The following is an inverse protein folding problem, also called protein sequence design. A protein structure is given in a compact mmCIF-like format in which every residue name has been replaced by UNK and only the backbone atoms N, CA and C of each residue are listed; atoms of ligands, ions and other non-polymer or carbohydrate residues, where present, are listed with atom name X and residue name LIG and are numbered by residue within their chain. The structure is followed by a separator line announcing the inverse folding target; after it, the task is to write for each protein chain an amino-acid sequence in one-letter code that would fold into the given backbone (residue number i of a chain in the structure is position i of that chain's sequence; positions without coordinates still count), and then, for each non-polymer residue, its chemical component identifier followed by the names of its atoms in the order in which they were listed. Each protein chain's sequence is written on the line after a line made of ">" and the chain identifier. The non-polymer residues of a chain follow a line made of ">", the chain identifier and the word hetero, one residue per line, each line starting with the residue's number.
data_IF_692720406538
#
_entry.id   IF_692720406538
#
_cell.length_a   1.000
_cell.length_b   1.000
_cell.length_c   1.000
_cell.angle_alpha   90.00
_cell.angle_beta   90.00
_cell.angle_gamma   90.00
#
_symmetry.space_group_name_H-M   'P 1'
#
loop_
_entity.id
_entity.type
_entity.pdbx_description
1 polymer ?
#
# COMPACT_ATOMS: atom_id res chain seq x y z
N UNK A 1 3.10 6.67 -5.06
CA UNK A 1 3.65 7.84 -5.36
C UNK A 1 2.75 9.39 -4.99
N UNK A 2 2.10 9.32 -3.79
CA UNK A 2 2.03 10.17 -3.56
C UNK A 2 3.20 11.76 -2.72
N UNK A 3 2.76 12.77 -2.48
CA UNK A 3 3.55 13.45 -2.05
C UNK A 3 2.78 13.85 -0.44
N UNK A 4 3.48 14.37 0.27
CA UNK A 4 3.11 15.12 1.46
C UNK A 4 1.34 16.06 1.78
N UNK A 5 1.29 16.27 0.49
CA UNK A 5 0.05 17.02 0.47
C UNK A 5 -1.33 15.85 0.16
N UNK A 6 -1.93 16.61 0.18
CA UNK A 6 -4.05 15.64 -0.02
C UNK A 6 -3.48 15.27 -1.27
N UNK A 7 -3.57 14.05 -1.71
CA UNK A 7 -3.61 13.72 -2.49
C UNK A 7 -4.90 14.26 -3.61
N UNK A 8 -5.51 14.63 -3.14
CA UNK A 8 -6.77 15.42 -4.29
C UNK A 8 -6.00 16.66 -4.58
N UNK A 9 -5.05 17.89 -3.94
CA UNK A 9 -4.54 18.57 -4.17
C UNK A 9 -3.54 18.35 -4.83
N UNK A 10 -2.67 16.93 -5.04
CA UNK A 10 -1.97 16.61 -5.97
C UNK A 10 -2.50 16.17 -7.10
N UNK A 11 -3.72 15.53 -7.55
CA UNK A 11 -4.13 15.71 -8.61
C UNK A 11 -4.58 16.19 -9.26
N UNK A 12 -4.89 17.45 -8.32
CA UNK A 12 -5.94 18.03 -9.44
C UNK A 12 -4.63 19.46 -9.32
N UNK A 13 -3.65 20.00 -8.61
CA UNK A 13 -2.75 20.67 -8.86
C UNK A 13 -1.35 20.72 -9.53
N UNK A 14 -1.11 19.62 -9.70
CA UNK A 14 0.33 19.05 -9.83
C UNK A 14 0.48 18.19 -11.44
N UNK A 15 1.38 18.92 -12.33
CA UNK A 15 1.38 18.27 -13.43
C UNK A 15 1.99 16.89 -13.49
N UNK A 16 1.67 15.72 -14.83
CA UNK A 16 2.54 14.33 -14.28
C UNK A 16 3.90 14.55 -14.83
N UNK A 17 5.36 15.51 -15.12
CA UNK A 17 6.46 15.51 -15.12
C UNK A 17 6.27 15.42 -13.31
N UNK A 18 5.61 16.73 -13.29
CA UNK A 18 6.12 17.36 -11.67
C UNK A 18 6.27 16.20 -10.42
N UNK A 19 4.84 15.85 -10.88
CA UNK A 19 4.49 14.01 -10.05
C UNK A 19 5.69 13.45 -10.21
N UNK A 20 6.15 13.03 -11.70
CA UNK A 20 7.39 11.74 -11.94
C UNK A 20 9.03 12.08 -11.14
N UNK A 21 9.02 13.76 -11.00
CA UNK A 21 10.62 14.06 -10.50
C UNK A 21 10.06 13.96 -9.00
N UNK A 22 9.37 14.28 -8.33
CA UNK A 22 8.90 13.97 -6.90
C UNK A 22 8.77 12.44 -6.90
N UNK A 23 8.24 11.84 -7.62
CA UNK A 23 8.42 10.27 -7.29
C UNK A 23 10.30 10.02 -7.09
N UNK A 24 10.79 10.29 -8.54
CA UNK A 24 12.18 9.97 -8.48
C UNK A 24 13.36 10.44 -6.61
N UNK A 25 12.48 11.41 -6.33
CA UNK A 25 13.24 11.82 -5.01
C UNK A 25 12.20 11.11 -3.98
N UNK A 26 11.22 10.59 -3.74
CA UNK A 26 10.99 9.67 -2.72
C UNK A 26 11.69 8.35 -2.99
N UNK A 27 11.65 7.79 -4.38
CA UNK A 27 12.53 7.04 -4.60
C UNK A 27 14.43 7.36 -3.48
N UNK A 28 14.71 8.18 -4.00
CA UNK A 28 16.03 8.70 -3.49
C UNK A 28 15.91 8.44 -1.99
N UNK A 29 14.87 9.47 -1.56
CA UNK A 29 14.96 9.31 0.35
C UNK A 29 14.71 7.86 0.43
N UNK A 30 13.70 7.30 0.47
CA UNK A 30 13.00 5.72 0.68
C UNK A 30 14.56 4.82 0.86
N UNK A 31 15.62 4.87 -0.49
CA UNK A 31 16.76 4.47 -0.41
C UNK A 31 17.57 4.35 0.26
N UNK A 32 18.08 6.01 0.61
CA UNK A 32 18.86 6.40 1.48
C UNK A 32 18.19 6.09 3.23
N UNK A 33 16.83 5.73 3.92
CA UNK A 33 16.49 5.56 4.81
C UNK A 33 16.41 4.05 5.05
N UNK A 34 17.18 3.47 3.95
CA UNK A 34 17.53 1.85 3.82
C UNK A 34 16.63 1.01 3.43
N UNK A 35 15.60 1.33 2.90
CA UNK A 35 14.44 0.57 1.89
C UNK A 35 14.73 0.11 0.63
N UNK A 36 15.64 -1.10 0.62
CA UNK A 36 15.96 -2.05 -0.94
C UNK A 36 14.90 -1.92 -2.09
N UNK A 37 13.52 -2.31 -0.96
CA UNK A 37 12.72 -2.99 -2.11
C UNK A 37 11.59 -1.80 -1.31
N UNK A 38 10.44 -1.79 -2.29
CA UNK A 38 8.86 -1.24 -2.25
C UNK A 38 8.36 -1.91 -3.03
N UNK A 39 6.78 -1.92 -2.39
CA UNK A 39 5.75 -2.44 -3.29
C UNK A 39 4.66 -1.31 -3.40
N UNK A 40 4.83 -0.51 -4.94
CA UNK A 40 4.11 0.63 -4.86
C UNK A 40 2.58 0.05 -5.33
N UNK A 41 1.41 0.29 -4.54
CA UNK A 41 -0.23 -0.42 -5.03
C UNK A 41 -1.03 0.51 -5.33
N UNK A 42 -0.60 1.37 -6.46
CA UNK A 42 -1.46 2.11 -7.26
C UNK A 42 -0.20 3.64 -7.83
N UNK A 43 -0.49 3.96 -8.80
CA UNK A 43 -0.17 4.71 -9.59
C UNK A 43 -0.79 6.09 -9.16
N UNK A 44 -2.09 6.12 -8.53
CA UNK A 44 -2.49 7.07 -8.22
C UNK A 44 -3.06 8.48 -9.16
N UNK A 45 -3.29 8.12 -10.11
CA UNK A 45 -4.06 8.85 -11.68
C UNK A 45 -2.66 8.81 -12.42
N UNK A 46 -1.63 8.36 -12.50
CA UNK A 46 -0.41 8.27 -13.20
C UNK A 46 -0.51 7.52 -14.17
N UNK A 47 -1.71 7.04 -14.58
CA UNK A 47 -1.57 5.93 -15.65
C UNK A 47 -0.35 4.35 -15.26
N UNK A 48 0.43 4.21 -16.08
CA UNK A 48 1.62 3.12 -16.25
C UNK A 48 3.14 3.87 -15.61
N UNK A 49 2.81 5.31 -14.69
CA UNK A 49 3.99 5.85 -14.25
C UNK A 49 4.92 4.70 -13.48
N UNK A 50 4.34 4.40 -12.39
CA UNK A 50 4.99 4.13 -11.84
C UNK A 50 6.06 2.68 -11.99
N UNK A 51 5.17 2.01 -13.12
CA UNK A 51 6.41 1.08 -14.01
C UNK A 51 7.57 1.55 -14.28
N UNK A 52 6.88 2.75 -15.16
CA UNK A 52 8.36 3.52 -15.84
C UNK A 52 9.13 3.46 -15.00
N UNK A 53 8.94 4.10 -13.58
CA UNK A 53 9.90 4.84 -12.65
C UNK A 53 10.56 3.63 -12.40
N UNK A 54 9.90 1.97 -12.00
CA UNK A 54 10.46 1.01 -11.98
C UNK A 54 11.44 0.78 -12.74
N UNK A 55 11.26 0.48 -14.22
CA UNK A 55 12.53 0.44 -15.28
C UNK A 55 13.31 1.14 -14.86
N UNK A 56 13.13 2.83 -15.02
CA UNK A 56 14.34 3.70 -14.65
C UNK A 56 15.35 2.94 -14.24
N UNK A 57 14.57 2.93 -12.52
CA UNK A 57 15.61 2.24 -11.20
C UNK A 57 16.37 1.00 -11.81
N UNK A 58 15.61 0.46 -12.07
CA UNK A 58 16.32 -1.39 -12.97
C UNK A 58 17.72 -0.94 -13.86
N UNK A 59 17.12 -0.18 -14.57
CA UNK A 59 18.29 0.52 -15.70
C UNK A 59 19.46 1.22 -15.23
N UNK A 60 19.31 1.47 -13.97
CA UNK A 60 19.92 2.81 -13.08
C UNK A 60 20.34 4.25 -13.83
N UNK A 61 18.97 4.35 -14.16
CA UNK A 61 19.00 5.90 -14.51
C UNK A 61 18.87 6.60 -13.85
N UNK A 62 18.24 5.86 -12.67
CA UNK A 62 17.90 6.66 -11.36
C UNK A 62 18.18 5.97 -10.29
N UNK A 63 18.67 6.56 -8.78
CA UNK A 63 18.36 5.79 -8.06
C UNK A 63 16.83 5.34 -7.50
N UNK A 64 17.22 4.37 -6.90
CA UNK A 64 15.74 4.02 -5.89
C UNK A 64 15.50 2.57 -5.52
N UNK A 65 14.92 2.10 -4.35
CA UNK A 65 14.70 0.75 -4.40
C UNK A 65 14.12 0.19 -5.38
N UNK A 66 14.17 -1.59 -5.30
CA UNK A 66 13.68 -2.02 -6.50
C UNK A 66 11.84 -1.97 -6.03
N UNK A 67 11.75 -2.06 -7.32
CA UNK A 67 10.11 -1.65 -7.48
C UNK A 67 9.18 -3.08 -7.81
N UNK A 68 8.01 -2.99 -6.91
CA UNK A 68 6.85 -3.95 -7.22
C UNK A 68 5.41 -2.97 -7.77
N UNK A 69 5.14 -2.95 -8.91
CA UNK A 69 4.42 -2.13 -8.93
C UNK A 69 2.78 -2.66 -9.47
N UNK A 70 2.01 -1.78 -8.96
CA UNK A 70 0.49 -2.63 -9.46
C UNK A 70 -0.08 -1.56 -10.84
N UNK A 71 0.91 -0.39 -10.98
CA UNK A 71 0.11 0.43 -12.21
C UNK A 71 -1.56 1.33 -11.30
N UNK A 72 -2.12 1.08 -12.18
CA UNK A 72 -4.03 1.24 -12.26
C UNK A 72 -4.44 0.27 -11.03
N UNK A 73 -4.90 0.80 -9.94
CA UNK A 73 -5.90 -0.09 -9.29
C UNK A 73 -7.14 -0.33 -9.68
N UNK A 74 -7.70 -1.57 -9.38
CA UNK A 74 -9.07 -1.72 -10.41
C UNK A 74 -10.20 -1.15 -9.31
N UNK A 75 -11.15 -1.13 -9.17
CA UNK A 75 -12.38 -0.05 -8.93
C UNK A 75 -13.87 -0.46 -9.42
N UNK A 76 -15.03 -0.91 -9.01
CA UNK A 76 -15.74 -1.11 -9.38
C UNK A 76 -16.23 0.74 -9.97
N UNK A 77 -17.30 0.94 -10.80
CA UNK A 77 -17.97 2.17 -11.18
C UNK A 77 -18.65 2.52 -9.80
N UNK A 78 -19.27 2.28 -9.45
CA UNK A 78 -19.95 3.02 -8.34
C UNK A 78 -18.78 3.42 -7.23
N UNK A 79 -17.29 2.71 -6.83
CA UNK A 79 -16.47 3.00 -6.34
C UNK A 79 -16.18 4.63 -6.32
N UNK A 80 -15.66 4.87 -4.61
CA UNK A 80 -15.79 6.32 -4.66
C UNK A 80 -14.13 7.10 -5.38
N UNK A 81 -13.70 6.13 -6.03
CA UNK A 81 -11.95 6.53 -6.83
C UNK A 81 -12.14 6.26 -8.06
N UNK A 82 -13.13 5.89 -8.27
CA UNK A 82 -13.82 6.10 -9.98
C UNK A 82 -14.81 7.23 -10.11
N UNK A 83 -15.10 8.29 -9.47
CA UNK A 83 -15.85 9.45 -9.40
C UNK A 83 -15.27 10.34 -10.11
N UNK A 84 -15.77 11.42 -11.02
CA UNK A 84 -15.01 12.86 -11.21
C UNK A 84 -15.88 14.12 -10.16
N UNK A 85 -14.91 14.48 -9.79
CA UNK A 85 -15.36 15.96 -9.32
C UNK A 85 -15.93 16.97 -10.80
N UNK A 86 -17.26 17.54 -10.08
CA UNK A 86 -17.25 18.56 -10.78
C UNK A 86 -17.25 18.62 -12.38
N UNK A 87 -18.59 17.65 -12.84
CA UNK A 87 -18.68 17.78 -14.36
C UNK A 87 -19.13 18.68 -15.18
N UNK A 88 -19.82 20.25 -14.47
CA UNK A 88 -20.13 20.93 -15.30
C UNK A 88 -19.23 21.94 -15.80
N UNK A 89 -18.10 21.58 -16.84
CA UNK A 89 -16.63 22.98 -17.00
C UNK A 89 -15.81 23.25 -15.87
N UNK A 90 -15.79 22.29 -15.21
CA UNK A 90 -15.07 22.59 -13.87
C UNK A 90 -13.85 21.46 -14.00
N UNK A 91 -13.25 21.79 -13.36
CA UNK A 91 -12.11 20.59 -13.08
C UNK A 91 -12.24 18.85 -12.44
N UNK A 92 -12.18 18.21 -13.69
CA UNK A 92 -12.39 17.11 -13.25
C UNK A 92 -10.95 16.40 -13.09
N UNK A 93 -10.94 15.70 -11.66
CA UNK A 93 -10.02 15.22 -10.93
C UNK A 93 -9.34 13.63 -11.95
N UNK A 94 -8.32 13.67 -12.28
CA UNK A 94 -7.77 12.47 -12.66
C UNK A 94 -8.52 10.78 -11.83
N UNK A 95 -9.10 9.65 -12.23
CA UNK A 95 -9.56 8.71 -11.86
C UNK A 95 -8.43 8.30 -11.21
N UNK A 96 -8.59 7.71 -10.38
CA UNK A 96 -7.14 7.15 -9.22
C UNK A 96 -7.18 5.59 -9.38
N UNK A 97 -8.41 5.00 -9.94
CA UNK A 97 -8.69 3.67 -10.41
C UNK A 97 -9.41 3.58 -11.53
N UNK A 98 -9.02 2.51 -12.52
CA UNK A 98 -9.86 1.81 -13.68
C UNK A 98 -11.48 1.34 -13.11
N UNK A 99 -12.13 2.05 -13.55
CA UNK A 99 -13.69 1.55 -13.28
C UNK A 99 -13.75 0.57 -14.02
N UNK A 100 -14.13 -1.06 -13.38
CA UNK A 100 -14.65 -2.22 -14.75
C UNK A 100 -15.91 -2.93 -13.50
N UNK A 101 -16.26 -3.13 -14.01
CA UNK A 101 -17.84 -3.91 -13.53
C UNK A 101 -18.06 -5.61 -14.51
N UNK A 102 -18.17 -6.64 -13.95
CA UNK A 102 -18.54 -7.53 -14.36
C UNK A 102 -17.50 -8.07 -15.08
N UNK A 103 -17.58 -9.89 -14.57
CA UNK A 103 -16.43 -10.35 -14.95
C UNK A 103 -15.49 -10.34 -16.54
N UNK A 104 -16.17 -10.17 -17.64
CA UNK A 104 -15.63 -10.03 -18.66
C UNK A 104 -14.81 -8.45 -18.61
N UNK A 105 -15.46 -7.75 -18.25
CA UNK A 105 -14.08 -6.60 -18.13
C UNK A 105 -13.40 -6.27 -17.23
N UNK A 106 -13.50 -7.21 -15.86
CA UNK A 106 -12.62 -7.14 -15.03
C UNK A 106 -11.34 -8.26 -15.80
N UNK A 107 -11.85 -9.29 -16.43
CA UNK A 107 -10.23 -10.25 -17.12
C UNK A 107 -9.91 -9.55 -18.17
N UNK A 108 -10.38 -8.67 -18.88
CA UNK A 108 -9.75 -7.41 -19.86
C UNK A 108 -8.63 -6.61 -19.29
N UNK A 109 -9.16 -5.84 -17.75
CA UNK A 109 -8.78 -5.34 -17.43
C UNK A 109 -7.32 -5.97 -16.76
N UNK A 110 -7.81 -6.78 -15.66
CA UNK A 110 -6.03 -7.70 -15.11
C UNK A 110 -5.36 -7.71 -16.36
N UNK A 111 -5.50 -8.26 -18.00
CA UNK A 111 -4.89 -8.64 -18.89
C UNK A 111 -4.17 -6.78 -19.04
N UNK A 112 -5.08 -5.94 -19.06
CA UNK A 112 -4.38 -4.76 -19.63
C UNK A 112 -2.99 -4.17 -18.37
N UNK A 113 -3.39 -4.17 -16.97
CA UNK A 113 -2.40 -4.02 -15.99
C UNK A 113 -0.93 -5.02 -16.52
N UNK A 114 -0.93 -6.51 -16.60
CA UNK A 114 -0.10 -7.51 -16.89
C UNK A 114 0.36 -6.78 -18.09
N UNK A 115 -0.05 -6.57 -19.17
CA UNK A 115 0.45 -5.76 -20.47
C UNK A 115 1.18 -4.59 -20.41
N UNK A 116 0.74 -3.56 -19.72
CA UNK A 116 1.35 -2.63 -18.68
C UNK A 116 2.38 -2.87 -18.00
N UNK A 117 3.11 -4.17 -17.07
CA UNK A 117 3.68 -4.33 -16.56
C UNK A 117 3.67 -3.85 -15.31
N UNK A 118 2.54 -4.49 -14.27
CA UNK A 118 2.43 -4.65 -13.26
C UNK A 118 2.91 -5.96 -12.98
N UNK A 119 3.52 -6.14 -11.92
CA UNK A 119 3.86 -6.90 -10.91
C UNK A 119 3.23 -7.55 -10.03
N UNK A 120 2.12 -6.86 -9.70
CA UNK A 120 0.96 -7.15 -8.46
C UNK A 120 -0.04 -6.74 -9.21
N UNK A 121 -1.54 -7.01 -9.09
CA UNK A 121 -2.93 -6.53 -9.29
C UNK A 121 -3.18 -6.24 -7.99
N UNK A 122 -3.61 -4.85 -7.89
CA UNK A 122 -4.28 -4.19 -6.64
C UNK A 122 -6.10 -3.78 -7.28
N UNK A 123 -6.65 -4.06 -6.24
CA UNK A 123 -8.24 -3.62 -6.47
C UNK A 123 -8.64 -3.35 -4.83
N UNK A 124 -9.75 -2.34 -5.10
CA UNK A 124 -10.69 -2.29 -3.89
C UNK A 124 -12.09 -2.92 -3.61
N UNK A 125 -11.42 -4.18 -2.31
CA UNK A 125 -12.81 -5.33 -2.02
C UNK A 125 -14.00 -4.33 -2.09
N UNK A 126 -13.93 -3.30 -0.97
CA UNK A 126 -14.72 -2.47 -0.45
C UNK A 126 -14.18 -0.48 -0.42
N UNK A 127 -14.90 0.04 -0.55
CA UNK A 127 -14.49 1.55 -0.52
C UNK A 127 -15.65 2.52 -0.16
N UNK A 128 -15.48 3.79 0.00
CA UNK A 128 -16.40 4.63 0.24
C UNK A 128 -17.45 5.21 -0.74
N UNK A 129 -18.81 4.82 -0.58
CA UNK A 129 -19.50 5.46 -1.77
C UNK A 129 -20.23 6.45 -1.17
N UNK A 130 -21.00 7.08 -2.69
CA UNK A 130 -21.30 8.51 -2.39
C UNK A 130 -22.96 8.11 -1.62
N UNK A 131 -23.64 8.08 -0.89
CA UNK A 131 -24.61 7.32 -0.31
C UNK A 131 -25.88 8.84 0.25
N UNK A 132 -26.53 8.86 -0.15
CA UNK A 132 -27.39 9.88 0.46
C UNK A 132 -28.43 9.89 1.82
N UNK A 133 -28.23 8.51 2.42
CA UNK A 133 -28.34 8.05 4.23
C UNK A 133 -27.37 8.54 4.88
N UNK A 134 -26.01 9.25 4.58
CA UNK A 134 -25.27 9.47 5.31
C UNK A 134 -25.54 9.96 6.87
N UNK A 135 -24.99 9.99 7.87
CA UNK A 135 -25.52 10.94 8.79
C UNK A 135 -25.51 12.23 8.53
N UNK A 136 -27.04 12.95 9.23
CA UNK A 136 -27.95 14.16 9.15
C UNK A 136 -26.50 15.04 8.99
N UNK A 137 -26.63 16.14 8.30
CA UNK A 137 -25.50 17.15 8.00
C UNK A 137 -25.58 18.26 9.09
N UNK A 138 -25.00 18.73 9.68
CA UNK A 138 -24.70 19.96 10.35
C UNK A 138 -24.82 20.98 10.53
N UNK A 139 -26.28 21.96 11.13
CA UNK A 139 -26.75 22.98 10.26
C UNK A 139 -25.48 24.32 10.50
N UNK A 140 -25.62 24.99 9.97
CA UNK A 140 -24.43 26.01 9.98
C UNK A 140 -24.30 26.80 10.54
N UNK A 141 -23.92 27.43 11.67
CA UNK A 141 -23.96 28.32 12.58
C UNK A 141 -24.34 29.44 12.42
N UNK A 142 -24.10 30.02 11.13
CA UNK A 142 -24.31 31.33 11.23
C UNK A 142 -25.70 31.56 10.05
N UNK A 143 -25.63 30.60 9.30
CA UNK A 143 -26.77 30.66 7.73
C UNK A 143 -27.94 29.38 8.17
N UNK A 144 -28.88 29.56 8.97
CA UNK A 144 -29.83 28.43 9.37
C UNK A 144 -30.12 27.51 8.25
N UNK A 145 -30.19 28.33 7.22
CA UNK A 145 -31.11 27.28 5.54
C UNK A 145 -29.65 26.70 4.91
N UNK A 146 -28.48 26.85 5.35
CA UNK A 146 -27.40 26.14 5.14
C UNK A 146 -26.32 24.52 6.16
N UNK A 147 -26.65 23.48 5.64
CA UNK A 147 -26.14 22.22 6.03
C UNK A 147 -24.97 22.27 5.65
N UNK A 148 -24.12 22.17 6.53
CA UNK A 148 -22.61 21.53 6.34
C UNK A 148 -22.47 19.92 6.40
N UNK A 149 -21.94 19.44 5.27
CA UNK A 149 -21.75 18.41 5.08
C UNK A 149 -21.54 17.58 6.50
N UNK A 150 -21.95 16.10 6.97
CA UNK A 150 -21.77 15.37 7.99
C UNK A 150 -20.28 15.03 8.16
N UNK A 151 -19.45 15.97 9.56
CA UNK A 151 -18.34 15.58 10.11
C UNK A 151 -17.73 13.79 9.82
N UNK A 152 -18.40 12.89 9.84
CA UNK A 152 -18.37 11.91 9.21
C UNK A 152 -18.38 11.29 7.83
N UNK A 153 -17.02 10.65 7.54
CA UNK A 153 -16.78 9.98 5.75
C UNK A 153 -18.12 9.04 5.97
N UNK A 154 -18.44 9.33 4.56
CA UNK A 154 -19.16 7.90 3.91
C UNK A 154 -18.81 6.48 4.48
N UNK A 155 -19.60 5.34 4.88
CA UNK A 155 -19.24 4.34 5.45
C UNK A 155 -18.73 3.87 4.08
N UNK A 156 -17.66 2.35 4.32
CA UNK A 156 -16.93 1.51 3.21
C UNK A 156 -18.18 0.55 2.76
N UNK A 157 -18.30 -0.08 1.34
CA UNK A 157 -19.20 -1.05 1.16
C UNK A 157 -18.67 -1.81 0.33
N UNK A 158 -18.67 -3.03 0.48
CA UNK A 158 -18.33 -3.96 -1.04
C UNK A 158 -18.27 -3.36 -1.90
N UNK A 159 -17.59 -3.21 -3.26
CA UNK A 159 -18.11 -2.86 -4.34
C UNK A 159 -17.75 -3.64 -5.25
N UNK A 160 -17.20 -5.09 -5.23
CA UNK A 160 -17.06 -6.11 -6.41
C UNK A 160 -17.61 -7.14 -5.33
N UNK A 161 -18.60 -8.25 -6.27
CA UNK A 161 -18.90 -9.25 -5.75
C UNK A 161 -18.14 -10.16 -5.71
N UNK A 162 -18.29 -11.59 -4.84
CA UNK A 162 -17.72 -12.62 -4.70
C UNK A 162 -16.80 -13.24 -6.23
N UNK A 163 -18.29 -13.04 -7.26
CA UNK A 163 -17.47 -13.83 -8.56
C UNK A 163 -16.77 -12.57 -9.07
N UNK A 164 -16.56 -11.39 -9.22
CA UNK A 164 -15.59 -10.61 -9.46
C UNK A 164 -14.32 -10.75 -9.40
N UNK A 165 -14.47 -10.80 -7.54
CA UNK A 165 -12.92 -11.11 -6.73
C UNK A 165 -12.47 -12.17 -7.19
N UNK A 166 -13.16 -13.24 -7.04
CA UNK A 166 -12.46 -14.48 -7.74
C UNK A 166 -11.98 -14.50 -9.16
N UNK A 167 -12.51 -13.82 -10.27
CA UNK A 167 -12.24 -13.62 -11.18
C UNK A 167 -10.72 -12.90 -11.04
N UNK A 168 -11.06 -11.66 -10.78
CA UNK A 168 -9.02 -10.74 -10.81
C UNK A 168 -8.55 -11.94 -10.33
N UNK A 169 -8.42 -12.68 -9.20
CA UNK A 169 -7.82 -13.66 -8.73
C UNK A 169 -7.32 -14.83 -9.93
N UNK A 170 -8.18 -15.14 -10.51
CA UNK A 170 -7.91 -16.27 -11.08
C UNK A 170 -7.47 -16.08 -12.61
N UNK A 171 -7.59 -14.80 -13.07
CA UNK A 171 -6.98 -13.95 -13.96
C UNK A 171 -5.33 -13.82 -13.66
N UNK A 172 -5.60 -13.60 -12.49
CA UNK A 172 -3.77 -12.58 -12.39
C UNK A 172 -3.02 -14.09 -11.96
N UNK A 173 -3.31 -15.34 -11.46
CA UNK A 173 -2.78 -16.33 -11.23
C UNK A 173 -2.61 -17.05 -12.67
N UNK A 174 -3.31 -16.72 -13.94
CA UNK A 174 -2.58 -17.25 -15.29
C UNK A 174 -1.41 -16.83 -15.39
N UNK A 175 -1.09 -15.59 -15.28
CA UNK A 175 0.11 -14.37 -15.25
C UNK A 175 1.39 -14.96 -14.27
N UNK A 176 1.14 -15.72 -12.94
CA UNK A 176 1.69 -15.50 -12.02
C UNK A 176 2.01 -14.16 -11.07
N UNK A 177 0.88 -13.29 -11.27
CA UNK A 177 0.76 -12.35 -10.66
C UNK A 177 0.34 -12.30 -9.63
N UNK A 178 0.62 -11.63 -7.85
CA UNK A 178 0.16 -11.67 -6.79
C UNK A 178 -0.95 -10.78 -6.73
N UNK A 179 -2.16 -10.90 -6.34
CA UNK A 179 -2.88 -10.02 -5.97
C UNK A 179 -3.59 -8.94 -4.44
N UNK A 180 -3.64 -7.99 -4.20
CA UNK A 180 -3.76 -7.47 -3.29
C UNK A 180 -4.93 -6.39 -3.13
N UNK A 181 -5.67 -6.75 -1.92
CA UNK A 181 -6.80 -6.09 -1.79
C UNK A 181 -6.99 -4.88 -0.91
N UNK A 182 -7.88 -4.01 -0.72
CA UNK A 182 -7.79 -2.73 0.16
C UNK A 182 -9.12 -3.13 0.26
N UNK A 183 -9.21 -3.51 1.84
CA UNK A 183 -9.89 -3.74 2.72
C UNK A 183 -10.29 -2.50 4.20
N UNK A 184 -11.83 -2.44 3.85
CA UNK A 184 -11.86 -1.87 5.55
C UNK A 184 -12.82 -2.14 6.60
N UNK A 185 -13.90 -3.19 5.41
CA UNK A 185 -14.83 -3.76 6.25
C UNK A 185 -14.46 -5.60 6.22
N UNK A 186 -15.20 -6.20 7.54
CA UNK A 186 -15.11 -7.26 7.29
C UNK A 186 -15.41 -8.00 6.50
N UNK A 187 -16.76 -7.83 5.91
CA UNK A 187 -17.31 -8.58 4.56
C UNK A 187 -16.35 -8.58 3.25
N UNK A 188 -16.12 -7.27 2.96
CA UNK A 188 -14.76 -7.67 2.04
C UNK A 188 -13.47 -8.00 2.07
N UNK A 189 -12.84 -7.76 3.22
CA UNK A 189 -11.90 -8.62 3.75
C UNK A 189 -12.14 -10.03 3.54
N UNK A 190 -13.51 -10.94 3.86
CA UNK A 190 -13.88 -12.37 4.06
C UNK A 190 -14.16 -12.55 2.67
N UNK A 191 -14.62 -11.76 1.57
CA UNK A 191 -14.67 -11.65 0.05
C UNK A 191 -13.68 -11.83 -0.60
N UNK A 192 -12.32 -10.84 -0.35
CA UNK A 192 -11.02 -11.27 -1.41
C UNK A 192 -10.20 -12.46 -0.46
N UNK A 193 -10.32 -12.82 0.72
CA UNK A 193 -9.53 -14.00 1.29
C UNK A 193 -10.10 -14.89 0.58
N UNK A 194 -11.45 -15.78 0.75
CA UNK A 194 -12.06 -16.55 -0.09
C UNK A 194 -11.25 -16.70 -1.64
N UNK A 195 -11.51 -15.60 -2.50
CA UNK A 195 -11.21 -15.47 -3.66
C UNK A 195 -9.86 -15.78 -3.71
N UNK A 196 -8.97 -16.03 -2.75
CA UNK A 196 -7.42 -16.49 -2.74
C UNK A 196 -6.13 -15.04 -3.11
N UNK A 197 -6.77 -13.61 -2.41
CA UNK A 197 -5.76 -12.45 -2.52
C UNK A 197 -4.45 -13.00 -1.57
N UNK A 198 -3.19 -12.56 -2.16
CA UNK A 198 -1.91 -12.57 -1.35
C UNK A 198 -2.15 -11.57 -0.01
N UNK A 199 -2.68 -10.64 -0.22
CA UNK A 199 -2.33 -9.85 0.54
C UNK A 199 -3.68 -8.80 0.79
N UNK A 200 -4.26 -8.47 2.53
CA UNK A 200 -5.00 -7.53 3.01
C UNK A 200 -4.30 -6.47 3.24
N UNK A 201 -4.80 -5.30 2.90
CA UNK A 201 -4.07 -4.20 3.03
C UNK A 201 -5.39 -3.31 3.85
N UNK A 202 -4.73 -3.02 5.16
CA UNK A 202 -5.91 -2.00 6.06
C UNK A 202 -6.36 -2.78 6.67
N UNK A 203 -7.09 -3.03 7.14
CA UNK A 203 -8.22 -3.94 7.75
C UNK A 203 -8.50 -3.68 8.86
N UNK A 204 -9.63 -2.67 8.99
CA UNK A 204 -10.37 -1.98 9.82
C UNK A 204 -11.35 -2.95 10.71
N UNK A 205 -11.73 -3.50 9.83
CA UNK A 205 -13.12 -4.48 10.54
C UNK A 205 -12.54 -6.24 10.41
N UNK A 206 -12.25 -6.74 11.50
CA UNK A 206 -11.61 -8.13 12.07
C UNK A 206 -12.35 -8.75 12.92
N UNK A 207 -12.48 -10.02 12.73
CA UNK A 207 -12.67 -11.74 13.39
C UNK A 207 -11.63 -12.51 13.39
N UNK A 208 -11.73 -13.31 14.66
CA UNK A 208 -11.07 -14.37 14.81
C UNK A 208 -10.98 -15.58 13.81
N UNK A 209 -12.47 -15.54 13.46
CA UNK A 209 -12.79 -16.23 12.09
C UNK A 209 -11.81 -16.03 10.72
N UNK A 210 -12.01 -14.38 10.44
CA UNK A 210 -11.03 -13.97 9.29
C UNK A 210 -9.57 -14.44 9.60
N UNK A 211 -8.90 -14.01 10.81
CA UNK A 211 -7.82 -14.46 11.05
C UNK A 211 -7.76 -16.12 11.13
N UNK A 212 -8.34 -16.93 10.94
CA UNK A 212 -8.59 -18.09 10.80
C UNK A 212 -8.01 -18.75 9.36
N UNK A 213 -9.34 -17.86 8.55
CA UNK A 213 -9.14 -17.86 7.15
C UNK A 213 -7.95 -17.57 6.43
N UNK A 214 -7.41 -16.28 7.43
CA UNK A 214 -6.26 -15.98 6.20
C UNK A 214 -5.02 -16.61 6.63
N UNK A 215 -5.12 -17.58 7.90
CA UNK A 215 -4.21 -18.48 7.95
C UNK A 215 -4.10 -19.65 6.73
N UNK A 216 -5.57 -20.25 7.04
CA UNK A 216 -5.45 -21.27 6.55
C UNK A 216 -5.46 -20.95 4.62
N UNK A 217 -5.82 -19.95 4.47
CA UNK A 217 -5.37 -19.40 2.80
C UNK A 217 -3.69 -19.05 2.52
N UNK A 218 -3.00 -19.05 3.27
CA UNK A 218 -1.89 -18.17 3.35
C UNK A 218 -1.57 -16.95 3.07
N UNK A 219 -2.72 -16.31 3.42
CA UNK A 219 -2.69 -14.53 3.04
C UNK A 219 -2.52 -13.37 4.20
N UNK A 220 -1.67 -12.73 3.78
CA UNK A 220 -0.78 -11.43 4.47
C UNK A 220 -1.72 -10.74 5.01
N UNK A 221 -1.49 -10.35 6.15
CA UNK A 221 -1.77 -8.94 6.56
C UNK A 221 -0.74 -7.75 6.47
N UNK A 222 -1.56 -6.95 6.02
CA UNK A 222 -0.65 -5.48 5.82
C UNK A 222 -1.19 -4.45 6.66
N UNK A 223 -0.83 -4.14 7.96
CA UNK A 223 -1.43 -3.66 8.79
C UNK A 223 -1.67 -2.06 8.19
N UNK A 224 -0.76 -1.66 8.18
CA UNK A 224 -0.75 0.00 7.75
C UNK A 224 -0.47 0.59 9.06
N UNK A 225 -0.51 0.56 10.14
CA UNK A 225 -0.63 1.68 11.51
C UNK A 225 -0.21 2.70 11.13
N UNK A 226 0.76 2.68 10.26
CA UNK A 226 1.23 4.29 9.93
C UNK A 226 0.55 5.47 9.72
N UNK A 227 -0.47 5.27 8.45
CA UNK A 227 -1.52 5.92 8.26
C UNK A 227 -2.33 5.63 8.90
N UNK A 228 -2.94 5.19 9.82
CA UNK A 228 -4.09 4.76 10.52
C UNK A 228 -4.00 5.77 11.92
N UNK A 229 -2.98 5.68 12.12
CA UNK A 229 -2.16 6.74 13.46
C UNK A 229 -2.72 8.24 13.08
N UNK A 230 -2.56 8.63 11.84
CA UNK A 230 -3.01 10.09 11.11
C UNK A 230 -4.44 10.35 11.22
N UNK A 231 -4.89 9.34 10.33
CA UNK A 231 -6.24 9.50 9.73
C UNK A 231 -7.55 8.81 10.42
N UNK A 232 -7.10 7.67 11.68
CA UNK A 232 -8.05 6.64 12.33
C UNK A 232 -7.55 6.86 14.05
N UNK A 233 -7.44 8.16 14.43
CA UNK A 233 -7.07 8.83 15.69
C UNK A 233 -7.90 7.98 16.61
N UNK A 234 -9.15 8.17 16.34
CA UNK A 234 -10.05 7.11 17.74
C UNK A 234 -10.16 5.80 17.66
N UNK A 235 -9.79 5.15 16.35
CA UNK A 235 -9.72 3.42 16.84
C UNK A 235 -8.62 3.21 16.44
N UNK A 236 -7.31 4.40 16.69
CA UNK A 236 -5.98 3.32 16.24
C UNK A 236 -5.57 2.35 17.50
N UNK A 237 -5.62 2.71 18.76
CA UNK A 237 -5.37 1.97 19.99
C UNK A 237 -6.44 0.64 19.28
N UNK A 238 -7.53 0.47 18.95
CA UNK A 238 -7.95 -1.09 18.45
C UNK A 238 -7.36 -1.89 17.42
N UNK A 239 -6.53 -0.47 16.38
CA UNK A 239 -5.92 -1.17 15.16
C UNK A 239 -4.73 -2.29 15.48
N UNK A 240 -4.12 -1.26 16.76
CA UNK A 240 -2.80 -1.82 17.12
C UNK A 240 -3.01 -2.62 17.85
N UNK A 241 -4.03 -3.27 19.03
CA UNK A 241 -4.75 -4.77 19.69
C UNK A 241 -4.94 -5.78 18.29
N UNK A 242 -5.57 -5.45 17.65
CA UNK A 242 -5.86 -6.27 16.05
C UNK A 242 -4.86 -6.34 15.66
N UNK A 243 -4.06 -5.87 14.90
CA UNK A 243 -2.25 -6.33 14.69
C UNK A 243 -1.82 -7.00 15.32
N UNK A 244 -1.72 -7.09 16.70
CA UNK A 244 -1.13 -7.99 18.05
C UNK A 244 -2.10 -8.99 17.51
N UNK A 245 -3.24 -9.16 17.88
CA UNK A 245 -3.96 -10.15 17.77
C UNK A 245 -3.90 -11.45 16.54
N UNK A 246 -4.14 -10.56 15.25
CA UNK A 246 -3.35 -11.48 14.43
C UNK A 246 -2.58 -12.14 14.18
N UNK A 247 -1.30 -11.27 14.71
CA UNK A 247 -0.25 -12.42 14.82
C UNK A 247 -0.06 -12.82 16.13
N UNK A 248 -0.61 -12.98 17.21
CA UNK A 248 -0.85 -14.18 18.22
C UNK A 248 -1.36 -14.99 17.39
N UNK A 249 -2.13 -15.22 16.60
CA UNK A 249 -3.14 -16.29 15.74
C UNK A 249 -2.48 -16.94 14.47
N UNK A 250 -0.91 -16.37 14.32
CA UNK A 250 -0.61 -17.14 13.59
C UNK A 250 -0.67 -16.58 11.86
N UNK A 251 -1.48 -15.58 12.33
CA UNK A 251 -1.48 -14.86 11.09
C UNK A 251 -0.18 -13.86 10.54
N UNK A 252 0.45 -14.19 8.90
CA UNK A 252 1.31 -13.75 8.52
C UNK A 252 1.27 -12.47 8.09
N UNK A 253 2.55 -11.72 8.67
CA UNK A 253 2.03 -10.06 8.67
C UNK A 253 3.11 -9.37 8.07
N UNK A 254 3.01 -8.27 7.24
CA UNK A 254 4.28 -8.42 6.20
C UNK A 254 3.96 -6.38 6.76
N UNK A 255 5.48 -5.39 6.86
CA UNK A 255 5.67 -4.05 7.28
C UNK A 255 5.35 -3.45 6.06
N UNK A 256 4.31 -2.74 6.45
CA UNK A 256 3.80 -1.22 4.86
C UNK A 256 3.14 -0.56 5.77
N UNK A 257 3.47 1.60 5.59
CA UNK A 257 2.81 2.24 6.30
C UNK A 257 2.21 2.74 5.51
N UNK A 258 1.86 2.59 4.33
CA UNK A 258 1.49 3.49 3.11
C UNK A 258 1.73 5.16 3.08
N UNK A 259 2.77 5.21 2.63
CA UNK A 259 3.63 6.59 2.72
C UNK A 259 2.91 7.06 1.60
N UNK A 260 2.54 8.65 1.32
CA UNK A 260 2.28 9.66 0.66
C UNK A 260 1.11 10.28 1.66
N UNK A 261 0.66 9.72 2.78
CA UNK A 261 0.04 10.60 3.95
C UNK A 261 1.39 11.28 4.80
N UNK A 262 2.40 10.52 5.04
CA UNK A 262 2.96 11.09 5.59
C UNK A 262 4.37 10.80 4.71
N UNK A 263 6.03 11.33 4.92
CA UNK A 263 7.06 11.37 4.80
C UNK A 263 7.66 9.99 4.31
N UNK A 264 8.10 10.37 2.97
CA UNK A 264 8.55 9.25 2.53
C UNK A 264 10.26 9.10 3.27
N UNK A 265 10.75 7.95 3.48
CA UNK A 265 11.66 7.60 3.77
C UNK A 265 11.69 7.48 5.92
N UNK A 266 10.68 7.87 6.36
CA UNK A 266 10.06 8.07 7.38
C UNK A 266 9.17 6.32 7.72
N UNK A 267 9.22 5.78 7.36
CA UNK A 267 8.36 3.96 6.91
C UNK A 267 8.61 3.11 8.14
N UNK A 268 9.85 3.85 8.68
CA UNK A 268 10.04 2.95 10.37
C UNK A 268 8.98 3.44 11.30
N UNK A 269 8.13 4.41 11.31
CA UNK A 269 7.22 4.34 11.87
C UNK A 269 6.07 3.21 12.14
N UNK A 270 6.26 2.63 10.76
CA UNK A 270 5.07 1.41 11.10
C UNK A 270 5.85 0.17 11.78
N UNK A 271 6.88 0.06 11.72
CA UNK A 271 7.82 -0.95 12.32
C UNK A 271 8.09 -0.25 14.47
N UNK A 272 8.00 0.53 14.37
CA UNK A 272 7.91 1.68 15.72
C UNK A 272 6.71 1.03 16.27
N UNK A 273 5.12 1.53 15.33
CA UNK A 273 4.12 0.78 15.58
C UNK A 273 3.23 -0.52 16.26
N UNK A 274 4.10 -1.49 15.12
CA UNK A 274 4.17 -2.51 15.39
C UNK A 274 4.78 -3.25 16.52
N UNK A 275 5.73 -2.54 17.27
CA UNK A 275 6.57 -2.77 18.27
C UNK A 275 6.00 -2.22 19.74
N UNK A 276 5.36 -1.22 19.53
CA UNK A 276 4.22 -0.58 20.78
C UNK A 276 3.36 -1.34 20.90
N UNK A 277 2.66 -2.00 19.32
CA UNK A 277 1.60 -3.15 19.43
C UNK A 277 1.60 -4.08 20.80
N UNK A 278 3.17 -4.32 20.76
CA UNK A 278 3.42 -5.39 21.30
C UNK A 278 3.75 -6.92 20.30
N UNK A 279 3.92 -6.30 19.59
CA UNK A 279 4.73 -7.03 18.74
C UNK A 279 6.62 -7.71 18.94
N UNK A 280 7.32 -7.98 19.30
CA UNK A 280 8.16 -8.59 19.17
C UNK A 280 9.51 -7.98 18.08
N UNK A 281 10.22 -7.26 18.17
CA UNK A 281 11.53 -6.83 17.71
C UNK A 281 11.59 -7.57 16.12
N UNK A 282 12.43 -8.61 16.84
CA UNK A 282 12.76 -9.89 15.74
C UNK A 282 11.99 -10.21 14.89
N UNK A 283 10.02 -10.23 15.55
CA UNK A 283 9.38 -10.49 14.16
C UNK A 283 8.15 -9.34 12.99
N UNK A 284 8.25 -8.55 13.88
CA UNK A 284 8.45 -6.72 13.29
C UNK A 284 9.67 -6.81 12.02
N UNK A 285 10.98 -7.35 12.79
CA UNK A 285 12.56 -7.60 11.11
C UNK A 285 11.92 -8.55 10.40
N UNK A 286 11.32 -9.49 10.63
CA UNK A 286 10.72 -10.40 10.09
C UNK A 286 9.65 -10.03 8.81
N UNK A 287 8.65 -9.18 9.31
CA UNK A 287 7.72 -8.85 8.68
C UNK A 287 8.22 -7.57 7.58
N UNK A 288 9.12 -6.89 8.05
CA UNK A 288 9.68 -5.71 6.87
C UNK A 288 10.69 -6.45 6.20
N UNK A 289 11.11 -7.64 6.21
CA UNK A 289 12.12 -8.32 5.04
C UNK A 289 11.77 -9.57 4.61
N UNK A 290 11.50 -10.69 5.05
CA UNK A 290 10.88 -12.08 4.75
C UNK A 290 9.73 -11.28 4.41
N UNK A 291 8.68 -11.43 5.35
CA UNK A 291 7.08 -11.02 4.80
C UNK A 291 6.84 -9.92 3.80
N UNK A 292 7.91 -9.01 3.83
CA UNK A 292 8.25 -8.59 2.29
C UNK A 292 8.17 -9.16 1.10
N UNK A 293 9.33 -9.65 1.16
CA UNK A 293 9.35 -10.67 0.47
C UNK A 293 8.45 -11.56 -0.33
N UNK A 294 7.47 -11.70 0.95
CA UNK A 294 6.46 -13.03 0.24
C UNK A 294 5.09 -12.06 -0.06
N UNK A 295 4.72 -10.42 -0.01
CA UNK A 295 3.87 -9.95 -0.21
C UNK A 295 4.43 -9.17 -1.75
N UNK A 296 5.53 -9.95 -2.40
CA UNK A 296 5.57 -9.28 -3.67
C UNK A 296 5.26 -10.45 -4.26
N UNK A 297 4.92 -11.92 -3.62
CA UNK A 297 4.58 -12.97 -4.76
C UNK A 297 5.61 -13.94 -4.05
N UNK A 298 6.65 -13.93 -3.14
CA UNK A 298 7.75 -15.20 -3.12
C UNK A 298 8.39 -15.21 -4.26
N UNK A 299 8.22 -16.71 -4.41
CA UNK A 299 9.30 -17.16 -5.63
C UNK A 299 8.40 -16.96 -6.83
N UNK A 300 7.92 -16.50 -6.75
CA UNK A 300 6.73 -15.50 -7.97
C UNK A 300 7.31 -14.35 -8.32
N UNK A 301 8.09 -13.52 -8.20
CA UNK A 301 8.62 -12.32 -8.28
C UNK A 301 9.86 -12.42 -8.56
N UNK A 302 10.75 -13.80 -8.96
CA UNK A 302 11.74 -14.11 -9.82
C UNK A 302 13.15 -13.58 -8.89
N UNK A 303 13.20 -13.38 -8.16
CA UNK A 303 14.16 -12.73 -6.98
C UNK A 303 13.58 -13.11 -5.70
N UNK A 304 14.92 -13.45 -4.87
CA UNK A 304 15.16 -14.01 -3.47
C UNK A 304 15.90 -12.36 -2.62
N UNK A 305 15.05 -12.37 -1.47
CA UNK A 305 15.34 -10.68 -0.56
C UNK A 305 14.72 -10.96 0.29
N UNK A 306 15.64 -10.16 1.54
CA UNK A 306 15.00 -10.30 2.58
C UNK A 306 15.29 -11.15 3.60
N UNK A 307 16.63 -12.25 3.55
CA UNK A 307 17.34 -12.42 4.11
C UNK A 307 18.67 -12.53 3.38
N UNK A 308 19.90 -13.24 4.51
CA UNK A 308 21.49 -13.37 4.17
C UNK A 308 21.31 -14.85 3.68
N UNK A 309 21.70 -15.55 3.14
CA UNK A 309 22.08 -16.64 2.53
C UNK A 309 22.38 -16.35 1.25
N UNK A 310 23.13 -17.40 0.22
CA UNK A 310 23.64 -17.58 -0.86
C UNK A 310 22.51 -17.85 -1.91
N UNK A 311 22.79 -17.18 -3.13
CA UNK A 311 21.85 -16.54 -3.92
C UNK A 311 20.45 -15.84 -3.55
N UNK A 312 20.27 -15.20 -2.73
CA UNK A 312 19.87 -13.85 -2.81
C UNK A 312 20.05 -12.50 -2.90
N UNK A 313 19.63 -11.50 -2.94
CA UNK A 313 20.01 -10.28 -3.10
C UNK A 313 21.28 -9.41 -2.08
N UNK A 314 21.72 -9.57 -2.53
CA UNK A 314 23.34 -8.54 -1.34
C UNK A 314 22.76 -7.12 -1.05
N UNK A 315 20.97 -7.32 -0.33
CA UNK A 315 20.67 -6.42 -0.02
C UNK A 315 20.70 -5.46 1.51
N UNK A 316 22.16 -5.05 1.68
CA UNK A 316 22.58 -5.16 3.32
C UNK A 316 22.03 -3.64 4.05
N UNK A 317 22.08 -3.43 4.87
CA UNK A 317 21.68 -1.82 5.92
C UNK A 317 22.53 -2.34 6.92
N UNK A 318 23.50 -1.33 7.72
CA UNK A 318 23.43 -1.42 8.80
C UNK A 318 22.82 0.23 9.44
N UNK A 319 22.79 -0.59 11.12
CA UNK A 319 22.02 1.03 11.65
C UNK A 319 23.39 1.12 12.87
N UNK A 320 23.51 2.35 12.95
CA UNK A 320 24.55 3.08 13.91
C UNK A 320 24.41 2.87 15.74
N UNK A 321 23.55 2.23 16.25
CA UNK A 321 22.77 1.40 17.32
C UNK A 321 21.80 0.65 17.33
N UNK A 322 22.03 -0.33 18.34
CA UNK A 322 21.61 -1.90 18.23
C UNK A 322 19.60 -1.27 18.35
N UNK A 323 19.13 -1.94 17.91
CA UNK A 323 17.66 -1.75 17.82
C UNK A 323 17.19 -2.47 18.92
N UNK A 324 17.69 -3.53 19.51
CA UNK A 324 17.28 -4.17 20.49
C UNK A 324 17.22 -3.21 22.14
N UNK A 325 18.48 -2.56 21.69
CA UNK A 325 18.72 -1.69 23.24
C UNK A 325 17.89 0.08 23.08
N UNK A 326 18.01 0.54 21.50
CA UNK A 326 17.42 1.80 21.56
C UNK A 326 16.71 1.64 20.03
N UNK A 327 15.35 1.59 20.51
CA UNK A 327 14.29 1.42 19.36
C UNK A 327 14.57 2.93 18.36
N UNK A 328 15.16 3.94 18.46
CA UNK A 328 15.12 4.76 17.54
C UNK A 328 16.58 4.52 16.80
N UNK A 329 16.91 3.55 17.03
CA UNK A 329 18.16 2.65 15.74
C UNK A 329 17.42 2.42 14.73
N UNK A 330 16.33 2.07 14.28
CA UNK A 330 15.63 1.80 13.10
C UNK A 330 15.61 2.82 12.02
N UNK A 331 15.54 4.06 12.64
CA UNK A 331 15.32 5.19 12.07
C UNK A 331 16.99 5.60 11.45
N UNK A 332 18.08 5.19 12.13
CA UNK A 332 19.71 5.80 12.32
C UNK A 332 20.27 4.32 11.31
N UNK A 333 19.96 4.87 10.00
CA UNK A 333 20.85 4.16 8.99
C UNK A 333 21.62 4.36 8.55
N UNK A 334 22.57 3.88 8.85
CA UNK A 334 24.14 4.77 8.84
C UNK A 334 25.11 3.64 6.89
N UNK A 335 24.40 2.60 6.77
CA UNK A 335 25.29 1.85 5.76
C UNK A 335 24.07 1.53 4.70
N UNK A 336 24.03 1.75 3.52
CA UNK A 336 22.38 1.38 2.28
C UNK A 336 23.81 0.58 1.48
N UNK A 337 23.63 -1.25 1.12
CA UNK A 337 24.07 -2.04 -0.44
C UNK A 337 22.50 -2.12 -0.82
N UNK A 338 22.19 -2.24 -1.99
CA UNK A 338 20.95 -2.68 -2.81
C UNK A 338 21.60 -3.58 -3.88
N UNK A 339 21.68 -4.67 -4.14
CA UNK A 339 22.12 -5.35 -5.12
C UNK A 339 23.34 -5.27 -5.75
N UNK A 340 24.83 -5.31 -4.33
CA UNK A 340 25.49 -5.30 -3.84
C UNK A 340 26.21 -4.12 -4.37
N UNK A 341 25.66 -2.84 -4.36
CA UNK A 341 26.16 -1.77 -4.89
C UNK A 341 25.26 -0.79 -3.29
N UNK A 342 26.66 0.08 -2.97
CA UNK A 342 26.42 0.84 -1.75
C UNK A 342 25.67 1.86 -2.31
N UNK A 343 24.90 2.87 -1.71
CA UNK A 343 24.30 3.65 -1.83
C UNK A 343 24.17 4.70 -0.78
N UNK A 344 25.08 4.33 0.75
CA UNK A 344 25.10 5.18 1.68
C UNK A 344 26.45 4.10 2.64
N UNK A 345 26.98 5.25 2.73
CA UNK A 345 28.39 5.03 3.80
C UNK A 345 28.04 5.82 4.52
N UNK A 346 28.75 5.41 6.21
CA UNK A 346 29.04 6.61 7.55
C UNK A 346 27.85 7.42 6.81
N UNK A 347 27.29 7.48 6.85
CA UNK A 347 25.88 8.43 6.87
C UNK A 347 25.47 9.56 5.65
N UNK A 348 26.49 9.03 4.89
CA UNK A 348 26.51 9.82 3.31
C UNK A 348 25.95 9.32 2.37
N UNK A 349 25.48 9.73 1.54
CA UNK A 349 24.48 9.05 -0.04
C UNK A 349 26.32 8.81 -0.64
N UNK A 350 26.12 7.93 -1.51
CA UNK A 350 26.78 7.64 -2.60
C UNK A 350 26.02 7.42 -3.79
N UNK A 351 26.81 7.80 -5.16
CA UNK A 351 25.98 7.60 -6.60
C UNK A 351 25.00 8.54 -6.40
N UNK A 352 24.12 9.42 -6.10
CA UNK A 352 22.88 9.98 -6.12
C UNK A 352 22.96 10.96 -7.28
N UNK A 353 23.61 11.00 -8.22
CA UNK A 353 23.71 12.03 -9.10
C UNK A 353 23.43 10.74 -10.49
#
# INVERSE_FOLDING_TARGET
>A
MHSEASAITQKRDESMPERIIRAVNHCRTALLAGYTTYRDLGSESMQDADANVRDAIARGLIPGPRLFVATRVLASTGSFESRTENSMGGHCLPAGAEAVDGVEEIRKAVRRRIAAGADVIKFFADYRRRIMRSPPAVQHPYVPSVLHPPKEPNPDYVVFSQEEMDMIVAEANLAKCPVAAHCCTLEGAMGAIKAGVKTIEHVYGVTDEMFHLMKEKGCIMVPTLAIAEQIHKQKFASLQVQTKRAHDLGVRVACRGDTGTFRHGDNAREMELMIEAGIQLEDVLEACTVGGWESCGADLCGRRFGWLEEGTQADIIALETDPRLDKAALRKVDFVMKDAKIWKQDGNAIGMI
#
